data_IF_603784144837
#
_entry.id   IF_603784144837
#
_cell.length_a   1.000
_cell.length_b   1.000
_cell.length_c   1.000
_cell.angle_alpha   90.00
_cell.angle_beta   90.00
_cell.angle_gamma   90.00
#
_symmetry.space_group_name_H-M   'P 1'
#
loop_
_entity.id
_entity.type
_entity.pdbx_description
1 polymer ?
#
# COMPACT_ATOMS: atom_id res chain seq x y z
N UNK A 1 33.49 -14.87 24.71
CA UNK A 1 32.21 -14.41 25.40
C UNK A 1 32.28 -13.35 25.63
N UNK A 2 32.08 -12.13 24.79
CA UNK A 2 32.42 -10.57 25.43
C UNK A 2 30.95 -10.38 24.91
N UNK A 3 30.44 -9.49 25.72
CA UNK A 3 29.18 -8.81 25.70
C UNK A 3 29.67 -6.97 25.75
N UNK A 4 29.46 -6.59 24.71
CA UNK A 4 29.95 -5.05 24.16
C UNK A 4 28.07 -4.01 24.50
N UNK A 5 27.93 -3.87 25.78
CA UNK A 5 26.70 -3.00 25.73
C UNK A 5 26.84 -1.76 25.52
N UNK A 6 26.34 -1.34 24.34
CA UNK A 6 26.59 0.21 23.98
C UNK A 6 25.67 0.87 24.66
N UNK A 7 26.27 1.88 25.77
CA UNK A 7 25.73 2.47 26.75
C UNK A 7 25.36 4.04 26.27
N UNK A 8 24.13 4.41 25.43
CA UNK A 8 23.62 5.52 25.07
C UNK A 8 23.27 6.82 26.13
N UNK A 9 25.03 7.33 26.26
CA UNK A 9 24.59 8.47 26.67
C UNK A 9 24.19 9.47 26.69
N UNK A 10 23.08 10.34 27.07
CA UNK A 10 22.10 11.09 26.64
C UNK A 10 23.10 12.40 27.21
N UNK A 11 23.86 13.44 26.49
CA UNK A 11 24.65 14.31 26.56
C UNK A 11 24.00 15.77 26.90
N UNK A 12 23.24 16.06 28.23
CA UNK A 12 22.68 17.17 28.67
C UNK A 12 23.25 18.51 28.15
N UNK A 13 22.64 19.29 27.08
CA UNK A 13 22.71 20.42 26.60
C UNK A 13 23.06 21.42 27.64
N UNK A 14 23.68 21.42 28.58
CA UNK A 14 23.58 23.10 29.78
C UNK A 14 23.73 23.97 28.69
N UNK A 15 22.70 25.31 28.82
CA UNK A 15 23.06 26.23 28.64
C UNK A 15 23.32 27.05 29.21
N UNK A 16 25.11 26.89 29.09
CA UNK A 16 25.51 28.15 29.81
C UNK A 16 25.84 29.37 29.03
N UNK A 17 25.28 30.69 29.94
CA UNK A 17 25.44 31.81 29.35
C UNK A 17 26.67 32.64 28.79
N UNK A 18 26.48 32.98 27.20
CA UNK A 18 27.45 34.03 26.54
C UNK A 18 26.87 34.96 25.72
N UNK A 19 26.83 36.10 26.70
CA UNK A 19 26.07 37.35 25.97
C UNK A 19 27.45 38.16 24.95
N UNK A 20 27.50 37.65 23.68
CA UNK A 20 27.32 38.84 22.77
C UNK A 20 26.92 39.55 22.09
N UNK A 21 27.00 40.79 21.85
CA UNK A 21 26.24 41.75 21.05
C UNK A 21 26.52 41.24 19.25
N UNK A 22 25.74 40.53 19.18
CA UNK A 22 25.93 39.78 17.18
C UNK A 22 25.37 41.13 16.28
N UNK A 23 26.18 41.82 15.90
CA UNK A 23 25.73 42.95 14.94
C UNK A 23 24.85 42.28 13.59
N UNK A 24 24.48 43.43 12.78
CA UNK A 24 23.26 43.01 12.14
C UNK A 24 23.42 42.46 10.56
N UNK A 25 22.98 41.35 10.46
CA UNK A 25 22.57 40.43 9.38
C UNK A 25 21.93 39.67 8.69
N UNK A 26 21.50 38.83 9.95
CA UNK A 26 20.26 37.46 9.95
C UNK A 26 19.12 37.47 10.58
N UNK A 27 18.57 38.74 10.64
CA UNK A 27 17.04 39.11 10.57
C UNK A 27 16.01 38.16 10.16
N UNK A 28 16.57 37.06 9.22
CA UNK A 28 14.94 36.33 8.53
C UNK A 28 14.80 35.01 8.73
N UNK A 29 15.96 34.34 9.15
CA UNK A 29 15.94 32.51 9.65
C UNK A 29 15.76 32.58 10.89
N UNK A 30 16.45 33.42 11.76
CA UNK A 30 15.26 33.06 13.09
C UNK A 30 14.07 33.38 13.28
N UNK A 31 13.00 34.20 12.57
CA UNK A 31 11.63 34.24 12.17
C UNK A 31 11.18 32.72 12.33
N UNK A 32 11.70 31.65 11.60
CA UNK A 32 11.13 30.41 11.02
C UNK A 32 11.27 29.49 12.29
N UNK A 33 12.24 29.40 12.88
CA UNK A 33 12.49 28.32 13.89
C UNK A 33 11.06 28.71 15.16
N UNK A 34 11.19 29.54 15.49
CA UNK A 34 10.18 30.21 16.46
C UNK A 34 9.01 29.83 16.02
N UNK A 35 8.54 30.11 14.84
CA UNK A 35 7.17 29.71 13.77
C UNK A 35 7.04 28.15 14.10
N UNK A 36 7.95 27.59 13.77
CA UNK A 36 7.68 25.93 13.79
C UNK A 36 7.85 25.43 15.43
N UNK A 37 8.34 25.92 16.20
CA UNK A 37 7.88 25.34 17.83
C UNK A 37 6.58 26.07 18.25
N UNK A 38 6.07 27.13 17.89
CA UNK A 38 4.99 27.43 18.21
C UNK A 38 3.78 26.17 17.50
N UNK A 39 3.64 26.14 16.57
CA UNK A 39 2.73 24.73 15.78
C UNK A 39 3.36 23.36 15.84
N UNK A 40 4.19 23.29 16.83
CA UNK A 40 4.74 21.73 17.76
C UNK A 40 3.81 21.80 18.79
N UNK A 41 3.73 23.21 19.60
CA UNK A 41 2.93 23.41 20.54
C UNK A 41 1.42 23.35 20.59
N UNK A 42 0.96 23.94 19.69
CA UNK A 42 -0.41 23.46 19.51
C UNK A 42 -1.23 22.04 19.40
N UNK A 43 -0.29 21.54 18.75
CA UNK A 43 -0.67 20.40 18.14
C UNK A 43 -0.88 18.81 19.28
N UNK A 44 0.19 19.30 20.56
CA UNK A 44 -0.03 18.36 21.91
C UNK A 44 -0.97 19.19 22.37
N UNK A 45 -1.65 20.16 22.29
CA UNK A 45 -3.02 20.86 23.19
C UNK A 45 -3.92 20.24 22.71
N UNK A 46 -4.49 20.28 21.35
CA UNK A 46 -5.46 19.42 20.56
C UNK A 46 -5.67 18.03 21.26
N UNK A 47 -4.35 17.68 20.80
CA UNK A 47 -4.45 15.53 21.61
C UNK A 47 -5.18 15.76 22.48
N UNK A 48 -5.25 16.19 23.59
CA UNK A 48 -5.27 16.00 25.03
C UNK A 48 -6.70 16.51 25.28
N UNK A 49 -7.37 17.24 24.41
CA UNK A 49 -8.99 17.97 24.61
C UNK A 49 -10.00 16.61 23.57
N UNK A 50 -8.97 16.16 22.68
CA UNK A 50 -9.70 14.87 21.69
C UNK A 50 -9.69 13.71 22.85
N UNK A 51 -9.01 13.46 23.55
CA UNK A 51 -9.09 12.08 24.83
C UNK A 51 -9.79 12.46 25.53
N UNK A 52 -11.09 13.72 25.69
CA UNK A 52 -11.65 13.54 27.18
C UNK A 52 -13.34 13.42 26.54
N UNK A 53 -13.46 13.37 25.19
CA UNK A 53 -14.44 12.89 24.42
C UNK A 53 -14.68 11.25 24.67
N UNK A 54 -14.78 10.97 26.22
CA UNK A 54 -15.37 9.52 26.35
C UNK A 54 -16.10 8.45 25.80
N UNK A 55 -16.44 8.72 24.53
CA UNK A 55 -17.14 8.13 23.44
C UNK A 55 -16.22 6.36 23.68
N UNK A 56 -17.40 5.79 24.48
CA UNK A 56 -17.15 3.83 25.18
C UNK A 56 -17.30 3.51 23.58
N UNK A 57 -16.45 3.20 22.67
CA UNK A 57 -16.08 2.56 21.44
C UNK A 57 -16.19 1.28 21.60
N UNK A 58 -17.95 0.85 22.16
CA UNK A 58 -18.70 -0.54 22.58
C UNK A 58 -17.31 -1.49 21.53
N UNK A 59 -17.04 -2.22 22.18
CA UNK A 59 -16.07 -3.50 21.07
C UNK A 59 -17.10 -4.48 20.24
N UNK A 60 -17.25 -3.54 19.20
CA UNK A 60 -18.24 -4.80 18.44
C UNK A 60 -18.01 -6.13 17.91
N UNK A 61 -19.13 -7.04 18.86
CA UNK A 61 -18.80 -8.70 18.24
C UNK A 61 -18.96 -8.56 17.16
N UNK A 62 -18.32 -9.35 16.39
CA UNK A 62 -18.45 -9.79 15.45
C UNK A 62 -19.51 -11.28 15.40
N UNK A 63 -20.26 -10.84 14.71
CA UNK A 63 -21.28 -12.00 14.90
C UNK A 63 -20.90 -13.35 13.84
N UNK A 64 -20.32 -12.88 12.82
CA UNK A 64 -19.98 -14.10 12.03
C UNK A 64 -18.60 -14.78 12.28
N UNK A 65 -18.19 -15.77 12.40
CA UNK A 65 -17.29 -16.53 12.16
C UNK A 65 -16.43 -16.23 11.44
N UNK A 66 -14.57 -16.13 11.73
CA UNK A 66 -13.69 -15.82 10.69
C UNK A 66 -13.58 -17.01 9.89
N UNK A 67 -13.57 -16.86 8.34
CA UNK A 67 -13.29 -17.99 7.94
C UNK A 67 -11.85 -18.71 7.57
N UNK A 68 -11.86 -20.03 7.81
CA UNK A 68 -10.69 -20.71 8.02
C UNK A 68 -10.39 -20.64 6.73
N UNK A 69 -9.32 -20.05 6.18
CA UNK A 69 -8.44 -20.86 4.64
C UNK A 69 -7.85 -22.27 5.06
N UNK A 70 -7.94 -23.07 4.37
CA UNK A 70 -7.20 -24.67 3.83
C UNK A 70 -6.30 -23.49 2.68
N UNK A 71 -5.02 -24.85 2.72
CA UNK A 71 -3.69 -24.70 2.19
C UNK A 71 -4.15 -24.69 0.74
N UNK A 72 -5.22 -25.56 -0.10
CA UNK A 72 -5.79 -25.72 -0.99
C UNK A 72 -6.19 -24.65 -1.59
N UNK A 73 -7.29 -24.05 -1.05
CA UNK A 73 -8.08 -23.02 -1.01
C UNK A 73 -6.83 -21.45 -1.66
N UNK A 74 -5.68 -21.70 -0.63
CA UNK A 74 -4.77 -20.58 -0.82
C UNK A 74 -3.57 -20.99 -2.22
N UNK A 75 -3.71 -22.35 -2.23
CA UNK A 75 -2.57 -22.39 -3.28
C UNK A 75 -3.58 -22.36 -4.90
N UNK A 76 -5.06 -22.62 -4.82
CA UNK A 76 -5.82 -22.07 -6.02
C UNK A 76 -6.32 -20.88 -6.81
N UNK A 77 -5.68 -19.96 -4.97
CA UNK A 77 -5.88 -17.96 -5.74
C UNK A 77 -4.28 -17.85 -5.93
N UNK A 78 -3.78 -18.44 -5.55
CA UNK A 78 -2.10 -18.18 -6.01
C UNK A 78 -1.83 -18.50 -7.45
N UNK A 79 -2.44 -19.92 -7.60
CA UNK A 79 -2.00 -20.46 -9.32
C UNK A 79 -2.80 -19.85 -10.58
N UNK A 80 -4.29 -19.13 -10.00
CA UNK A 80 -4.90 -18.08 -10.62
C UNK A 80 -4.53 -17.41 -11.18
N UNK A 81 -3.88 -16.40 -9.96
CA UNK A 81 -3.48 -14.93 -9.92
C UNK A 81 -1.97 -15.10 -10.34
N UNK A 82 -1.34 -15.97 -10.58
CA UNK A 82 0.04 -16.61 -11.67
C UNK A 82 -0.45 -16.41 -13.02
N UNK A 83 -1.38 -17.09 -13.69
CA UNK A 83 -1.84 -17.43 -14.97
C UNK A 83 -2.67 -16.07 -15.30
N UNK A 84 -3.39 -15.53 -14.61
CA UNK A 84 -4.15 -13.98 -15.03
C UNK A 84 -3.30 -12.66 -14.85
N UNK A 85 -1.70 -12.56 -14.43
CA UNK A 85 -0.58 -12.00 -14.75
C UNK A 85 -1.04 -10.75 -15.28
N UNK A 86 -0.94 -11.14 -16.81
CA UNK A 86 -0.92 -10.36 -17.91
C UNK A 86 -2.35 -10.01 -18.68
N UNK A 87 -3.77 -10.66 -17.81
CA UNK A 87 -4.78 -9.93 -18.52
C UNK A 87 -5.25 -8.82 -17.77
N UNK A 88 -5.43 -9.52 -16.15
CA UNK A 88 -6.08 -8.47 -15.45
C UNK A 88 -5.43 -7.98 -14.10
N UNK A 89 -6.02 -6.75 -13.71
CA UNK A 89 -4.94 -5.90 -12.87
C UNK A 89 -5.77 -6.78 -11.80
N UNK A 90 -5.57 -6.80 -10.69
CA UNK A 90 -5.28 -7.60 -9.02
C UNK A 90 -6.40 -6.90 -8.66
N UNK A 91 -6.56 -5.82 -9.03
CA UNK A 91 -7.55 -4.49 -7.90
C UNK A 91 -9.30 -4.45 -8.92
N UNK A 92 -9.69 -5.30 -9.52
CA UNK A 92 -10.94 -5.09 -10.19
C UNK A 92 -11.64 -6.29 -9.27
N UNK A 93 -13.45 -6.09 -9.03
CA UNK A 93 -13.96 -6.96 -8.42
C UNK A 93 -14.34 -8.16 -9.86
N UNK A 94 -14.15 -8.16 -10.89
CA UNK A 94 -14.31 -9.05 -12.00
C UNK A 94 -13.15 -9.95 -11.68
N UNK A 95 -12.28 -9.64 -11.73
CA UNK A 95 -10.92 -10.49 -11.45
C UNK A 95 -11.40 -11.64 -10.38
N UNK A 96 -12.08 -11.02 -9.43
CA UNK A 96 -12.03 -12.17 -8.10
C UNK A 96 -13.62 -12.57 -8.29
N UNK A 97 -14.32 -12.56 -9.05
CA UNK A 97 -15.43 -13.05 -9.50
C UNK A 97 -15.31 -14.56 -10.16
N UNK A 98 -14.73 -14.07 -11.41
CA UNK A 98 -13.75 -14.94 -12.03
C UNK A 98 -13.21 -16.30 -11.13
N UNK A 99 -12.18 -15.78 -10.51
CA UNK A 99 -11.45 -16.62 -9.71
C UNK A 99 -12.31 -17.62 -8.97
N UNK A 100 -13.61 -17.30 -8.20
CA UNK A 100 -14.48 -17.73 -7.31
C UNK A 100 -15.21 -18.71 -8.34
N UNK A 101 -15.27 -18.10 -9.19
CA UNK A 101 -16.22 -19.29 -10.64
C UNK A 101 -15.05 -20.49 -10.70
N UNK A 102 -14.29 -20.32 -10.68
CA UNK A 102 -12.56 -21.43 -11.56
C UNK A 102 -12.81 -22.28 -10.38
N UNK A 103 -12.40 -21.78 -9.74
CA UNK A 103 -11.75 -22.24 -8.02
C UNK A 103 -12.84 -22.99 -7.74
N UNK A 104 -14.03 -22.48 -7.20
CA UNK A 104 -15.48 -22.73 -6.47
C UNK A 104 -14.87 -22.82 -5.40
N UNK A 105 -14.45 -21.74 -4.43
CA UNK A 105 -14.22 -21.49 -3.55
C UNK A 105 -15.66 -20.46 -2.84
N UNK A 106 -15.84 -21.92 -1.38
CA UNK A 106 -17.21 -20.85 -1.08
C UNK A 106 -16.29 -19.46 -0.28
N UNK A 107 -16.25 -18.55 -0.84
CA UNK A 107 -16.11 -17.06 -0.47
C UNK A 107 -16.43 -15.94 -0.71
N UNK A 108 -17.32 -15.01 -0.43
CA UNK A 108 -17.40 -13.74 -0.97
C UNK A 108 -16.05 -12.90 -1.89
N UNK A 109 -16.37 -12.41 -2.47
CA UNK A 109 -14.80 -11.56 -3.47
C UNK A 109 -14.34 -10.72 -2.47
N UNK A 110 -15.18 -10.40 -1.44
CA UNK A 110 -14.38 -9.24 -0.69
C UNK A 110 -13.43 -10.32 0.16
N UNK A 111 -13.96 -11.42 0.67
CA UNK A 111 -12.80 -12.14 1.67
C UNK A 111 -11.64 -12.63 1.24
N UNK A 112 -11.87 -13.06 -0.27
CA UNK A 112 -10.27 -13.27 -0.92
C UNK A 112 -9.68 -11.85 -1.04
N UNK A 113 -9.97 -10.82 -1.68
CA UNK A 113 -9.54 -9.84 -1.97
C UNK A 113 -8.60 -9.05 -0.63
N UNK A 114 -9.33 -9.14 0.80
CA UNK A 114 -8.82 -9.37 1.69
C UNK A 114 -7.52 -10.26 2.23
N UNK A 115 -7.96 -11.43 1.85
CA UNK A 115 -6.64 -12.75 1.91
C UNK A 115 -5.47 -12.08 1.31
N UNK A 116 -5.80 -12.12 -0.29
CA UNK A 116 -4.57 -11.38 -1.24
C UNK A 116 -4.22 -10.59 -0.46
N UNK A 117 -4.42 -9.33 0.03
CA UNK A 117 -4.11 -8.49 0.46
C UNK A 117 -3.32 -8.51 1.72
N UNK A 118 -3.38 -9.52 2.21
CA UNK A 118 -3.00 -10.52 3.30
C UNK A 118 -1.26 -10.99 3.00
N UNK A 119 -1.67 -12.00 2.02
CA UNK A 119 -0.70 -12.80 1.56
C UNK A 119 0.57 -11.83 0.82
N UNK A 120 0.17 -10.60 -0.39
CA UNK A 120 1.21 -9.81 -0.08
C UNK A 120 2.15 -8.61 0.66
N UNK A 121 1.22 -8.80 1.73
CA UNK A 121 1.95 -7.89 3.00
C UNK A 121 2.71 -9.15 4.04
N UNK A 122 2.56 -10.14 3.78
CA UNK A 122 3.00 -11.37 4.42
C UNK A 122 4.39 -11.23 3.18
N UNK A 123 4.44 -11.51 1.78
CA UNK A 123 5.09 -11.74 1.08
C UNK A 123 6.10 -10.15 1.20
N UNK A 124 5.54 -9.04 1.26
CA UNK A 124 6.56 -7.50 1.49
C UNK A 124 6.94 -7.70 2.86
N UNK A 125 6.50 -8.34 3.81
CA UNK A 125 7.73 -8.53 5.36
C UNK A 125 8.82 -9.05 5.07
N UNK A 126 8.28 -10.60 3.87
CA UNK A 126 9.66 -11.33 4.01
C UNK A 126 10.19 -10.35 2.79
N UNK A 127 10.51 -9.82 1.83
CA UNK A 127 11.47 -9.15 0.97
C UNK A 127 11.92 -8.02 1.95
N UNK A 128 11.26 -7.26 2.11
CA UNK A 128 11.80 -6.32 3.60
C UNK A 128 12.82 -6.51 4.47
N UNK A 129 12.45 -8.04 5.05
CA UNK A 129 13.21 -8.58 6.23
C UNK A 129 14.70 -8.76 5.53
N UNK A 130 14.56 -9.56 3.94
CA UNK A 130 15.56 -10.60 3.24
C UNK A 130 16.42 -8.74 2.72
N UNK A 131 16.21 -8.15 2.82
CA UNK A 131 16.78 -6.82 2.25
C UNK A 131 17.42 -5.92 3.48
N UNK A 132 17.04 -6.00 4.25
CA UNK A 132 17.74 -4.94 5.79
C UNK A 132 18.28 -5.95 5.95
N UNK A 133 18.14 -7.48 6.66
CA UNK A 133 18.93 -8.67 7.53
C UNK A 133 19.75 -9.12 6.39
N UNK A 134 19.21 -9.94 5.62
CA UNK A 134 20.28 -10.87 4.68
C UNK A 134 21.43 -9.49 4.03
N UNK A 135 21.92 -8.77 4.07
CA UNK A 135 22.49 -7.76 4.13
C UNK A 135 23.88 -7.75 5.04
N UNK A 136 23.62 -8.28 6.32
CA UNK A 136 24.60 -8.29 7.22
C UNK A 136 24.64 -9.80 7.63
N UNK A 137 23.64 -11.14 7.05
CA UNK A 137 23.86 -11.91 7.85
C UNK A 137 24.69 -13.21 6.65
N UNK A 138 25.15 -12.45 5.74
CA UNK A 138 26.44 -13.32 4.77
C UNK A 138 27.77 -13.32 5.49
N UNK A 139 28.04 -12.49 6.66
CA UNK A 139 29.21 -11.91 6.50
C UNK A 139 29.36 -13.24 7.72
N UNK A 140 28.37 -13.66 8.60
CA UNK A 140 28.47 -13.84 10.20
C UNK A 140 27.72 -15.44 10.28
N UNK A 141 28.45 -16.58 10.53
CA UNK A 141 28.08 -18.02 10.58
C UNK A 141 27.07 -19.01 10.03
N UNK A 142 27.67 -19.84 9.25
CA UNK A 142 27.11 -20.85 8.05
C UNK A 142 26.14 -21.93 9.13
N UNK A 143 26.34 -21.93 10.31
CA UNK A 143 25.23 -22.45 11.57
C UNK A 143 23.78 -22.52 11.36
N UNK A 144 23.23 -23.16 10.78
CA UNK A 144 21.93 -23.97 11.05
C UNK A 144 20.08 -22.66 10.53
N UNK A 145 21.41 -21.62 10.10
CA UNK A 145 19.50 -20.91 9.67
C UNK A 145 19.68 -20.08 8.27
N UNK A 146 19.93 -20.68 6.87
CA UNK A 146 19.86 -20.18 5.84
C UNK A 146 18.88 -18.90 5.61
N UNK A 147 18.89 -17.94 5.21
CA UNK A 147 18.51 -16.61 4.92
C UNK A 147 16.96 -17.29 4.38
N UNK A 148 17.01 -18.21 3.34
CA UNK A 148 15.72 -18.51 2.93
C UNK A 148 14.98 -19.50 3.66
N UNK A 149 15.58 -20.09 4.66
CA UNK A 149 14.64 -20.72 5.88
C UNK A 149 13.74 -19.63 6.41
N UNK A 150 14.54 -18.52 6.51
CA UNK A 150 13.72 -17.69 7.79
C UNK A 150 12.59 -17.05 6.69
N UNK A 151 12.96 -16.73 5.25
CA UNK A 151 11.87 -16.04 4.50
C UNK A 151 10.80 -16.74 4.04
N UNK A 152 11.05 -18.49 3.83
CA UNK A 152 10.08 -19.55 4.16
C UNK A 152 9.21 -19.53 5.38
N UNK A 153 9.95 -19.44 6.53
CA UNK A 153 9.08 -19.75 7.90
C UNK A 153 8.18 -18.02 7.77
N UNK A 154 8.52 -17.23 7.21
CA UNK A 154 7.49 -15.53 7.11
C UNK A 154 6.43 -15.94 6.16
N UNK A 155 6.86 -16.39 5.21
CA UNK A 155 6.19 -16.59 4.15
C UNK A 155 6.62 -17.88 3.20
N UNK A 156 5.28 -19.40 3.70
CA UNK A 156 5.63 -20.46 2.58
C UNK A 156 5.67 -20.20 1.28
N UNK A 157 4.64 -19.20 0.87
CA UNK A 157 4.83 -19.06 -0.87
C UNK A 157 6.11 -18.50 -1.13
N UNK A 158 6.78 -17.73 -0.95
CA UNK A 158 7.54 -16.64 -1.00
C UNK A 158 7.87 -16.28 -2.23
N UNK A 159 8.35 -17.81 -2.88
CA UNK A 159 8.78 -18.22 -3.95
C UNK A 159 7.83 -18.06 -5.53
N UNK A 160 7.05 -18.21 -5.01
CA UNK A 160 5.69 -18.25 -5.92
C UNK A 160 5.25 -16.57 -6.38
N UNK A 161 4.85 -16.22 -4.76
CA UNK A 161 4.53 -14.34 -4.96
C UNK A 161 5.81 -13.16 -5.03
N UNK A 162 7.49 -14.15 -5.14
CA UNK A 162 8.38 -13.44 -5.99
C UNK A 162 7.90 -12.76 -7.42
N UNK A 163 7.13 -14.13 -8.19
CA UNK A 163 7.16 -14.70 -9.78
C UNK A 163 6.15 -13.88 -9.58
N UNK A 164 4.89 -13.32 -8.81
CA UNK A 164 3.38 -12.80 -9.26
C UNK A 164 4.28 -11.17 -8.87
N UNK A 165 4.66 -11.07 -7.56
CA UNK A 165 4.85 -9.44 -7.15
C UNK A 165 6.01 -8.78 -8.18
N UNK A 166 7.27 -9.72 -7.98
CA UNK A 166 8.57 -9.13 -8.17
C UNK A 166 8.93 -8.88 -9.54
N UNK A 167 7.72 -9.11 -10.43
CA UNK A 167 7.93 -8.59 -12.02
C UNK A 167 7.05 -7.60 -11.93
N UNK A 168 6.17 -6.64 -10.98
CA UNK A 168 5.49 -5.75 -11.32
C UNK A 168 5.69 -4.35 -11.46
N UNK A 169 7.31 -4.01 -11.10
CA UNK A 169 7.92 -3.03 -10.65
C UNK A 169 8.25 -2.11 -12.14
N UNK A 170 7.64 -2.53 -13.04
CA UNK A 170 8.52 -2.30 -14.41
C UNK A 170 6.92 -1.86 -15.65
N UNK A 171 6.61 -2.45 -15.02
CA UNK A 171 4.65 -2.97 -15.80
C UNK A 171 4.06 -1.50 -15.46
N UNK A 172 3.84 -0.90 -14.49
CA UNK A 172 3.49 0.85 -14.39
C UNK A 172 4.53 1.54 -15.36
N UNK A 173 3.77 1.94 -16.75
CA UNK A 173 4.27 2.56 -17.70
C UNK A 173 3.87 3.82 -16.75
N UNK A 174 4.69 4.97 -17.36
CA UNK A 174 4.58 6.20 -16.32
C UNK A 174 3.46 6.52 -16.96
N UNK A 175 2.12 7.00 -16.74
CA UNK A 175 1.17 7.74 -16.58
C UNK A 175 2.13 9.17 -16.20
N UNK A 176 2.36 9.27 -17.67
CA UNK A 176 2.44 10.91 -17.79
C UNK A 176 1.72 11.54 -17.75
N UNK A 177 1.36 12.50 -16.22
CA UNK A 177 0.89 13.08 -15.85
C UNK A 177 1.41 14.84 -16.82
N UNK A 178 1.03 14.22 -17.81
CA UNK A 178 1.52 16.02 -18.60
C UNK A 178 0.59 16.88 -17.60
N UNK A 179 1.34 17.04 -17.02
CA UNK A 179 0.58 18.55 -16.28
C UNK A 179 0.59 19.78 -16.90
N UNK A 180 -0.95 19.79 -17.80
CA UNK A 180 -1.75 20.51 -18.73
C UNK A 180 -1.26 21.55 -17.68
N UNK A 181 -0.53 22.60 -17.27
CA UNK A 181 -0.54 23.61 -16.39
C UNK A 181 -1.28 25.07 -17.56
N UNK A 182 -2.55 24.79 -16.97
CA UNK A 182 -3.54 25.83 -17.60
C UNK A 182 -3.18 26.73 -16.15
N UNK A 183 -2.72 27.75 -17.21
CA UNK A 183 -2.26 29.15 -16.35
C UNK A 183 -3.62 30.10 -15.72
N UNK A 184 -3.94 30.68 -14.38
CA UNK A 184 -4.22 31.37 -14.34
C UNK A 184 -3.65 32.28 -12.73
N UNK A 185 -3.87 33.49 -12.58
CA UNK A 185 -4.11 34.47 -12.64
C UNK A 185 -3.09 35.81 -12.20
N UNK A 186 -2.72 36.76 -12.39
CA UNK A 186 -2.87 38.22 -13.20
C UNK A 186 -1.57 38.73 -14.09
N UNK A 187 -1.30 39.56 -15.03
CA UNK A 187 -1.79 40.79 -14.99
C UNK A 187 -2.09 41.15 -15.78
N UNK A 188 -2.26 42.79 -16.46
CA UNK A 188 -3.15 43.26 -17.29
C UNK A 188 -2.55 43.69 -18.94
N UNK A 189 -3.33 43.39 -20.20
CA UNK A 189 -2.85 43.83 -21.05
C UNK A 189 -4.09 43.45 -22.17
N UNK A 190 -5.05 44.00 -23.14
CA UNK A 190 -5.91 44.45 -23.97
C UNK A 190 -4.95 43.29 -25.42
N UNK A 191 -6.38 42.18 -25.63
CA UNK A 191 -6.75 42.30 -27.09
C UNK A 191 -8.02 40.74 -27.09
N UNK A 192 -8.99 41.11 -27.58
CA UNK A 192 -9.96 40.17 -27.68
C UNK A 192 -9.55 38.67 -28.27
N UNK A 193 -10.08 37.74 -28.17
CA UNK A 193 -11.11 36.85 -28.79
C UNK A 193 -11.53 35.64 -28.08
N UNK A 194 -12.82 35.63 -28.29
CA UNK A 194 -13.44 34.49 -28.21
C UNK A 194 -13.62 33.57 -28.89
N UNK A 195 -13.52 32.23 -28.41
CA UNK A 195 -14.27 31.07 -29.16
C UNK A 195 -14.64 30.37 -28.27
N UNK A 196 -16.04 30.00 -28.66
CA UNK A 196 -17.20 29.34 -27.83
C UNK A 196 -16.73 27.64 -28.38
N UNK A 197 -16.44 26.88 -27.54
CA UNK A 197 -15.85 25.29 -28.08
C UNK A 197 -17.54 25.02 -27.05
N UNK A 198 -18.63 24.36 -28.20
CA UNK A 198 -19.34 23.57 -27.29
C UNK A 198 -19.03 22.33 -27.21
N UNK A 199 -19.44 21.48 -25.37
CA UNK A 199 -19.48 20.73 -25.66
C UNK A 199 -20.11 19.73 -26.05
N UNK A 200 -19.90 19.14 -27.23
CA UNK A 200 -21.16 17.85 -27.82
C UNK A 200 -21.33 16.65 -27.04
N UNK A 201 -22.17 16.60 -26.28
CA UNK A 201 -23.21 15.25 -25.61
C UNK A 201 -22.54 13.69 -26.58
N UNK A 202 -22.26 13.41 -26.54
CA UNK A 202 -22.49 11.83 -26.97
C UNK A 202 -22.52 10.93 -25.80
N UNK A 203 -24.08 10.58 -25.68
CA UNK A 203 -24.56 9.29 -25.51
C UNK A 203 -24.03 8.01 -26.02
N UNK A 204 -23.36 7.14 -25.74
CA UNK A 204 -23.64 5.81 -26.47
C UNK A 204 -24.13 4.87 -25.98
N UNK A 205 -25.43 4.73 -25.78
CA UNK A 205 -26.44 3.50 -25.37
C UNK A 205 -25.84 1.94 -26.31
N UNK A 206 -24.76 1.21 -25.21
CA UNK A 206 -24.54 -0.36 -25.87
C UNK A 206 -25.66 -0.85 -25.26
N UNK A 207 -26.88 -1.09 -26.09
CA UNK A 207 -27.02 -2.21 -25.32
C UNK A 207 -27.36 -3.47 -26.62
N UNK A 208 -26.79 -4.83 -26.03
CA UNK A 208 -27.07 -5.35 -26.85
C UNK A 208 -26.70 -6.93 -25.75
N UNK A 209 -28.05 -8.02 -25.19
CA UNK A 209 -28.37 -8.88 -24.56
C UNK A 209 -27.30 -9.85 -25.52
N UNK A 210 -26.52 -10.87 -24.57
CA UNK A 210 -25.62 -12.11 -25.34
C UNK A 210 -26.91 -13.55 -24.85
N UNK A 211 -27.78 -13.75 -25.64
CA UNK A 211 -28.60 -14.84 -25.15
C UNK A 211 -27.84 -16.21 -25.49
N UNK A 212 -26.86 -16.56 -24.78
CA UNK A 212 -26.36 -17.86 -24.87
C UNK A 212 -27.52 -19.04 -24.44
N UNK A 213 -27.65 -19.86 -25.84
CA UNK A 213 -28.58 -20.91 -25.65
C UNK A 213 -27.93 -22.21 -24.89
N UNK A 214 -29.43 -22.96 -24.39
CA UNK A 214 -29.40 -24.01 -23.28
C UNK A 214 -27.86 -25.23 -24.57
N UNK A 215 -27.49 -25.93 -24.24
CA UNK A 215 -26.74 -27.12 -24.68
C UNK A 215 -26.95 -28.12 -23.80
N UNK A 216 -28.16 -28.82 -23.66
CA UNK A 216 -28.51 -30.14 -23.23
C UNK A 216 -27.15 -31.23 -24.01
N UNK A 217 -26.51 -32.11 -23.92
CA UNK A 217 -27.12 -33.64 -23.61
C UNK A 217 -25.88 -34.35 -22.20
N UNK A 218 -26.60 -35.26 -22.01
CA UNK A 218 -25.55 -36.66 -21.65
C UNK A 218 -24.86 -37.04 -22.71
N UNK A 219 -23.94 -38.39 -22.14
CA UNK A 219 -24.60 -39.61 -22.30
C UNK A 219 -23.97 -40.13 -20.94
N UNK A 220 -24.75 -40.93 -20.30
CA UNK A 220 -24.57 -42.10 -18.93
C UNK A 220 -23.89 -43.36 -19.60
N UNK A 221 -22.85 -43.55 -19.50
CA UNK A 221 -22.05 -44.67 -19.61
C UNK A 221 -22.41 -46.02 -18.12
N UNK A 222 -23.12 -47.27 -18.53
CA UNK A 222 -23.48 -47.77 -17.60
C UNK A 222 -21.92 -48.37 -16.49
#
# INVERSE_FOLDING_TARGET
MSEHIFAFTLTKCTATHLLHPCKEATLKHHCIICKLSAVVKNKSKQRKEMEQTGLNRKRIKREKPNKKWSEKEIQSILDFMQEALEVEALTAQIFYKNLIESTKIDAMWDLIRWKVRHIKASYKKASDWRMSTGAGLLESDAATSSVEGKVLQMCPHFNQLKYIFGKKATSELPFEVVDSGSTSIMNESAASQILEITFSDVGEDIASPIDIATIENLPQVK
#
